data_IF_131685084522
#
_entry.id   IF_131685084522
#
_cell.length_a   1.000
_cell.length_b   1.000
_cell.length_c   1.000
_cell.angle_alpha   90.00
_cell.angle_beta   90.00
_cell.angle_gamma   90.00
#
_symmetry.space_group_name_H-M   'P 1'
#
loop_
_entity.id
_entity.type
_entity.pdbx_description
1 polymer ?
#
# COMPACT_ATOMS: atom_id res chain seq x y z
N UNK A 1 34.11 9.49 21.74
CA UNK A 1 33.33 9.48 21.27
C UNK A 1 32.85 7.98 20.68
N UNK A 2 31.69 7.40 21.27
CA UNK A 2 30.71 6.33 21.69
C UNK A 2 30.54 5.68 20.09
N UNK A 3 31.09 4.68 19.61
CA UNK A 3 31.43 3.57 18.47
C UNK A 3 29.92 3.04 18.32
N UNK A 4 29.37 2.65 19.83
CA UNK A 4 27.72 2.17 19.51
C UNK A 4 26.93 3.30 19.32
N UNK A 5 27.01 4.72 19.63
CA UNK A 5 25.98 5.81 19.35
C UNK A 5 25.77 6.17 18.16
N UNK A 6 26.63 6.25 17.40
CA UNK A 6 27.06 6.29 16.27
C UNK A 6 26.51 5.42 15.51
N UNK A 7 26.55 4.01 15.88
CA UNK A 7 25.90 2.64 14.84
C UNK A 7 24.37 3.49 14.66
N UNK A 8 24.01 3.23 16.09
CA UNK A 8 22.49 3.36 16.00
C UNK A 8 22.17 4.72 15.22
N UNK A 9 22.45 5.58 15.85
CA UNK A 9 22.46 6.95 14.82
C UNK A 9 21.90 6.21 13.09
N UNK A 10 23.36 6.23 12.67
CA UNK A 10 23.28 5.22 11.40
C UNK A 10 22.06 4.72 11.00
N UNK A 11 22.17 3.23 11.86
CA UNK A 11 20.71 2.79 11.44
C UNK A 11 19.34 3.26 11.53
N UNK A 12 19.20 4.58 12.28
CA UNK A 12 17.91 5.04 12.46
C UNK A 12 17.86 6.46 11.56
N UNK A 13 18.89 6.78 10.74
CA UNK A 13 18.83 7.36 9.23
C UNK A 13 18.59 6.37 8.38
N UNK A 14 19.11 5.36 8.01
CA UNK A 14 18.65 4.13 7.40
C UNK A 14 17.46 3.81 7.67
N UNK A 15 16.39 3.78 8.70
CA UNK A 15 15.10 3.33 8.61
C UNK A 15 14.82 4.68 8.23
N UNK A 16 14.94 5.81 8.59
CA UNK A 16 14.38 6.88 8.24
C UNK A 16 13.93 7.15 6.50
N UNK A 17 14.89 7.09 6.02
CA UNK A 17 15.47 6.43 4.39
C UNK A 17 14.45 5.52 4.00
N UNK A 18 14.42 4.39 4.15
CA UNK A 18 14.00 2.85 3.68
C UNK A 18 12.56 4.08 3.95
N UNK A 19 12.01 4.23 4.77
CA UNK A 19 10.45 4.43 4.68
C UNK A 19 10.27 5.84 3.64
N UNK A 20 11.16 7.08 3.42
CA UNK A 20 10.63 7.73 2.61
C UNK A 20 11.02 7.23 1.38
N UNK A 21 12.05 6.40 0.86
CA UNK A 21 11.76 5.92 -0.45
C UNK A 21 10.96 4.98 -0.23
N UNK A 22 10.16 4.04 0.45
CA UNK A 22 8.78 3.46 0.51
C UNK A 22 7.63 3.95 0.02
N UNK A 23 7.72 5.44 0.38
CA UNK A 23 6.28 6.86 -0.07
C UNK A 23 6.68 7.03 -1.21
N UNK A 24 8.01 6.80 -1.81
CA UNK A 24 8.57 7.67 -3.24
C UNK A 24 7.92 6.67 -4.46
N UNK A 25 6.66 7.39 -5.16
CA UNK A 25 6.28 6.35 -6.26
C UNK A 25 7.15 6.31 -7.44
N UNK A 26 8.08 5.25 -7.31
CA UNK A 26 8.89 5.00 -8.34
C UNK A 26 8.60 4.43 -9.57
N UNK A 27 7.31 4.67 -10.14
CA UNK A 27 7.29 4.23 -11.24
C UNK A 27 6.76 2.80 -11.40
N UNK A 28 7.00 1.93 -10.50
CA UNK A 28 6.86 0.53 -10.46
C UNK A 28 5.65 0.40 -9.51
N UNK A 29 4.84 -0.32 -10.33
CA UNK A 29 3.62 -1.27 -9.08
C UNK A 29 4.20 -1.53 -8.17
N UNK A 30 4.35 -1.10 -6.96
CA UNK A 30 3.83 -1.16 -5.33
C UNK A 30 2.68 -1.67 -4.51
N UNK A 31 2.85 -2.98 -4.71
CA UNK A 31 1.72 -3.51 -3.50
C UNK A 31 1.11 -2.48 -2.77
N UNK A 32 2.19 -2.39 -1.50
CA UNK A 32 1.79 -1.63 -1.11
C UNK A 32 1.33 -0.03 -0.78
N UNK A 33 1.40 0.25 -1.66
CA UNK A 33 0.50 1.53 -2.17
C UNK A 33 -0.90 1.41 -2.43
N UNK A 34 -1.14 0.08 -2.94
CA UNK A 34 -2.83 0.06 -3.13
C UNK A 34 -3.03 -0.77 -1.98
N UNK A 35 -1.97 -1.80 -0.84
CA UNK A 35 -3.27 -2.25 -0.01
C UNK A 35 -3.18 -1.03 1.36
N UNK A 36 -3.06 0.58 1.27
CA UNK A 36 -2.92 1.32 1.88
C UNK A 36 -4.21 2.15 1.88
N UNK A 37 -4.87 1.82 0.36
CA UNK A 37 -5.57 2.55 -0.11
C UNK A 37 -7.23 2.35 0.82
N UNK A 38 -7.95 2.85 1.35
CA UNK A 38 -8.70 2.66 2.24
C UNK A 38 -10.08 2.93 1.00
N UNK A 39 -11.01 2.05 1.34
CA UNK A 39 -12.45 1.45 0.46
C UNK A 39 -13.91 1.17 1.20
N UNK A 40 -14.42 2.36 1.03
CA UNK A 40 -16.17 2.00 1.36
C UNK A 40 -16.42 0.68 1.00
N UNK A 41 -17.05 -0.16 1.81
CA UNK A 41 -17.54 -1.67 1.08
C UNK A 41 -19.08 -1.73 2.22
N UNK A 42 -19.99 -2.71 1.69
CA UNK A 42 -21.15 -3.28 1.96
C UNK A 42 -21.97 -1.77 1.89
N UNK A 43 -22.33 -0.73 0.80
CA UNK A 43 -23.06 0.57 0.68
C UNK A 43 -22.21 1.94 1.53
N UNK A 44 -21.29 1.74 2.05
CA UNK A 44 -20.94 2.82 3.00
C UNK A 44 -20.58 2.33 4.22
N UNK A 45 -21.12 1.49 4.57
CA UNK A 45 -21.25 0.95 6.23
C UNK A 45 -19.83 0.75 6.67
N UNK A 46 -18.93 0.35 6.21
CA UNK A 46 -17.03 0.26 6.53
C UNK A 46 -16.87 0.52 5.77
N UNK A 47 -15.53 1.35 6.50
CA UNK A 47 -14.43 1.64 5.46
C UNK A 47 -13.16 0.32 5.95
N UNK A 48 -12.80 -0.22 5.16
CA UNK A 48 -11.65 -1.22 4.87
C UNK A 48 -10.42 -0.79 4.30
N UNK A 49 -9.26 -1.29 4.39
CA UNK A 49 -8.45 -1.43 3.53
C UNK A 49 -7.74 -2.04 2.69
N UNK A 50 -7.63 -2.10 1.55
CA UNK A 50 -7.63 -3.16 0.84
C UNK A 50 -6.96 -4.44 0.93
N UNK A 51 -5.95 -4.44 1.66
CA UNK A 51 -5.42 -5.45 2.58
C UNK A 51 -6.49 -6.09 3.27
N UNK A 52 -7.08 -5.83 3.49
CA UNK A 52 -8.77 -6.52 4.55
C UNK A 52 -9.49 -7.63 3.55
N UNK A 53 -9.39 -6.55 2.41
CA UNK A 53 -10.27 -7.18 1.15
C UNK A 53 -9.84 -8.13 0.59
N UNK A 54 -8.63 -8.28 0.41
CA UNK A 54 -8.06 -9.34 -0.62
C UNK A 54 -6.63 -9.17 -0.45
N UNK A 55 -6.04 -9.82 -1.63
CA UNK A 55 -4.46 -10.24 -1.38
C UNK A 55 -4.12 -8.98 -2.47
N UNK A 56 -3.13 -8.07 -2.47
CA UNK A 56 -2.79 -7.41 -3.67
C UNK A 56 -1.32 -8.15 -4.09
N UNK A 57 -1.05 -8.58 -5.39
CA UNK A 57 0.49 -9.08 -5.68
C UNK A 57 0.65 -8.02 -6.95
N UNK A 58 1.69 -7.75 -7.30
CA UNK A 58 2.49 -7.12 -8.68
C UNK A 58 2.96 -8.51 -9.58
N UNK A 59 2.09 -8.20 -10.55
CA UNK A 59 2.42 -9.44 -11.75
C UNK A 59 3.45 -8.99 -12.88
N UNK A 60 3.64 -7.73 -12.93
CA UNK A 60 4.78 -6.88 -13.34
C UNK A 60 4.76 -5.36 -13.13
N UNK A 61 5.75 -5.01 -13.97
CA UNK A 61 5.99 -3.61 -13.01
C UNK A 61 5.32 -2.61 -13.43
N UNK A 62 3.79 -2.67 -14.09
CA UNK A 62 3.15 -1.76 -14.46
C UNK A 62 1.48 -2.44 -13.97
N UNK A 63 1.58 -3.59 -13.46
CA UNK A 63 0.64 -4.27 -13.33
C UNK A 63 0.28 -4.86 -11.98
N UNK A 64 -0.93 -4.62 -11.07
CA UNK A 64 -1.05 -4.82 -9.71
C UNK A 64 -2.40 -5.47 -10.28
N UNK A 65 -2.51 -6.74 -9.26
CA UNK A 65 -3.46 -7.86 -9.67
C UNK A 65 -4.26 -8.26 -7.57
N UNK A 66 -5.09 -7.45 -7.71
CA UNK A 66 -6.35 -7.98 -6.44
C UNK A 66 -6.98 -8.79 -6.39
N UNK A 67 -6.83 -9.88 -5.76
CA UNK A 67 -7.52 -10.76 -5.56
C UNK A 67 -8.92 -10.68 -3.94
N UNK A 68 -10.01 -10.21 -4.60
CA UNK A 68 -10.84 -10.08 -3.50
C UNK A 68 -11.17 -11.38 -2.67
N UNK A 69 -11.04 -11.27 -1.37
CA UNK A 69 -11.70 -12.72 -0.75
C UNK A 69 -13.04 -13.06 -0.81
N UNK A 70 -13.83 -11.85 -1.07
CA UNK A 70 -15.18 -11.78 -1.67
C UNK A 70 -15.73 -11.56 -2.64
N UNK A 71 -16.50 -11.88 -3.40
CA UNK A 71 -16.85 -11.56 -4.79
C UNK A 71 -17.54 -10.35 -5.12
N UNK A 72 -18.28 -10.20 -4.49
CA UNK A 72 -19.71 -9.41 -3.97
C UNK A 72 -18.97 -7.81 -3.57
N UNK A 73 -17.80 -7.30 -3.29
CA UNK A 73 -16.99 -6.71 -3.31
C UNK A 73 -16.41 -5.75 -4.27
N UNK A 74 -16.69 -6.28 -5.30
CA UNK A 74 -15.57 -6.06 -6.27
C UNK A 74 -15.80 -4.90 -6.98
N UNK A 75 -17.23 -4.71 -7.07
CA UNK A 75 -17.80 -3.13 -7.68
C UNK A 75 -16.97 -2.33 -6.42
N UNK A 76 -16.71 -2.24 -5.53
CA UNK A 76 -16.71 -1.01 -4.54
C UNK A 76 -15.32 -0.90 -4.80
N UNK A 77 -14.58 -2.04 -4.63
CA UNK A 77 -13.12 -2.09 -4.56
C UNK A 77 -12.99 -1.14 -5.97
N UNK A 78 -13.22 -2.01 -7.02
CA UNK A 78 -12.72 -0.62 -8.19
C UNK A 78 -13.27 0.82 -8.35
N UNK A 79 -14.63 1.28 -7.71
CA UNK A 79 -14.78 2.29 -7.39
C UNK A 79 -14.15 3.02 -6.55
N UNK A 80 -13.28 2.66 -5.06
CA UNK A 80 -12.79 2.75 -4.23
C UNK A 80 -11.08 3.10 -4.91
N UNK A 81 -10.70 2.24 -5.47
CA UNK A 81 -9.32 2.20 -6.33
C UNK A 81 -9.40 3.38 -7.64
N UNK A 82 -10.84 3.80 -8.13
CA UNK A 82 -10.78 4.74 -8.90
C UNK A 82 -10.69 6.14 -8.51
N UNK A 83 -11.40 6.26 -7.16
CA UNK A 83 -11.30 7.80 -6.15
C UNK A 83 -10.34 8.06 -5.50
N UNK A 84 -9.39 6.98 -5.11
CA UNK A 84 -8.28 7.12 -4.73
C UNK A 84 -6.82 8.11 -5.30
N UNK A 85 -7.36 8.90 -6.45
CA UNK A 85 -6.44 9.44 -7.64
C UNK A 85 -5.15 8.31 -7.54
N UNK A 86 -5.22 7.21 -8.02
CA UNK A 86 -4.22 6.29 -8.49
C UNK A 86 -3.83 6.69 -9.69
N UNK A 87 -5.01 7.38 -10.49
CA UNK A 87 -5.05 7.84 -12.12
C UNK A 87 -3.76 8.53 -12.49
#
# INVERSE_FOLDING_TARGET
MDLNQVNLNMRKTLEVLRGDLSTIRTGRAAPNLLENVSVLVYGGSTKLRIIELGTVSAQDSHTLVVTPFDPSIIEEIRKGIQDSALG
#
